data_IF_883014338940
#
_entry.id   IF_883014338940
#
_cell.length_a   1.000
_cell.length_b   1.000
_cell.length_c   1.000
_cell.angle_alpha   90.00
_cell.angle_beta   90.00
_cell.angle_gamma   90.00
#
_symmetry.space_group_name_H-M   'P 1'
#
loop_
_entity.id
_entity.type
_entity.pdbx_description
1 polymer ?
#
# COMPACT_ATOMS: atom_id res chain seq x y z
N UNK A 1 -11.96 50.22 -3.56
CA UNK A 1 -10.27 50.26 -2.45
C UNK A 1 -10.65 49.21 -1.39
N UNK A 2 -11.50 49.12 -0.23
CA UNK A 2 -11.39 48.01 0.72
C UNK A 2 -11.78 46.65 -0.01
N UNK A 3 -12.76 46.37 -0.71
CA UNK A 3 -13.30 45.06 -1.28
C UNK A 3 -12.07 44.36 -2.36
N UNK A 4 -11.50 45.08 -2.93
CA UNK A 4 -10.53 44.66 -3.98
C UNK A 4 -9.51 44.10 -3.37
N UNK A 5 -9.17 44.80 -1.91
CA UNK A 5 -8.17 43.82 -0.81
C UNK A 5 -8.03 42.52 -0.52
N UNK A 6 -9.58 42.99 -0.23
CA UNK A 6 -10.36 41.37 0.52
C UNK A 6 -9.69 40.21 -0.62
N UNK A 7 -10.46 40.64 -1.85
CA UNK A 7 -10.88 39.55 -2.70
C UNK A 7 -9.15 39.15 -3.20
N UNK A 8 -7.95 39.86 -3.10
CA UNK A 8 -6.57 39.92 -3.99
C UNK A 8 -6.14 38.77 -2.58
N UNK A 9 -6.58 39.07 -1.14
CA UNK A 9 -5.77 38.25 0.19
C UNK A 9 -6.65 37.21 0.10
N UNK A 10 -7.58 36.90 -0.35
CA UNK A 10 -8.62 35.32 -0.06
C UNK A 10 -7.95 34.49 -1.55
N UNK A 11 -7.65 35.20 -2.42
CA UNK A 11 -7.27 34.49 -3.75
C UNK A 11 -5.92 34.34 -3.66
N UNK A 12 -5.34 35.08 -2.98
CA UNK A 12 -3.13 34.42 -2.42
C UNK A 12 -3.45 33.58 -1.36
N UNK A 13 -4.38 33.49 -0.89
CA UNK A 13 -5.13 32.30 0.63
C UNK A 13 -4.90 31.50 0.33
N UNK A 14 -6.34 30.89 -0.84
CA UNK A 14 -6.37 29.60 -1.57
C UNK A 14 -5.26 29.22 -2.37
N UNK A 15 -4.36 30.27 -3.17
CA UNK A 15 -3.13 29.55 -4.43
C UNK A 15 -2.06 29.19 -3.06
N UNK A 16 -1.95 29.75 -2.03
CA UNK A 16 -0.67 29.39 -1.18
C UNK A 16 -1.30 28.09 -0.32
N UNK A 17 -2.45 27.70 -0.30
CA UNK A 17 -3.06 26.70 0.26
C UNK A 17 -3.22 25.27 -1.00
N UNK A 18 -3.16 25.55 -2.18
CA UNK A 18 -3.19 24.76 -3.20
C UNK A 18 -1.72 24.04 -3.12
N UNK A 19 -0.84 25.53 -3.24
CA UNK A 19 0.93 25.15 -3.42
C UNK A 19 1.36 23.96 -2.15
N UNK A 20 0.59 24.10 -0.99
CA UNK A 20 1.22 23.66 -0.01
C UNK A 20 0.71 22.19 0.29
N UNK A 21 -0.55 21.64 -0.30
CA UNK A 21 -0.91 20.32 -0.98
C UNK A 21 -0.48 19.68 -2.01
N UNK A 22 0.18 20.22 -2.78
CA UNK A 22 1.52 20.03 -3.95
C UNK A 22 2.25 19.90 -3.54
N UNK A 23 3.15 20.17 -2.46
CA UNK A 23 4.25 19.94 -1.93
C UNK A 23 4.53 18.73 -0.85
N UNK A 24 4.30 17.43 -1.29
CA UNK A 24 5.53 16.19 -0.25
C UNK A 24 4.89 14.94 -0.69
N UNK A 25 4.73 14.13 -1.51
CA UNK A 25 4.58 13.02 -1.89
C UNK A 25 5.92 12.45 -1.95
N UNK A 26 5.62 11.23 -0.39
CA UNK A 26 6.54 10.64 -0.13
C UNK A 26 7.53 9.84 -1.53
N UNK A 27 8.67 9.78 -1.50
CA UNK A 27 9.44 9.09 -2.64
C UNK A 27 8.83 7.30 -2.86
N UNK A 28 8.62 7.11 -1.59
CA UNK A 28 8.15 5.81 -0.85
C UNK A 28 7.05 5.94 -0.49
N UNK A 29 5.99 5.80 -1.18
CA UNK A 29 4.62 5.76 -0.63
C UNK A 29 3.98 4.73 -0.24
N UNK A 30 3.16 4.40 0.79
CA UNK A 30 2.44 3.59 1.21
C UNK A 30 1.31 3.14 0.29
N UNK A 31 1.01 1.77 -0.22
CA UNK A 31 0.35 1.13 -1.09
C UNK A 31 -0.84 0.59 -0.46
N UNK A 32 -1.94 0.15 -1.08
CA UNK A 32 -2.80 -0.73 -0.61
C UNK A 32 -3.53 -1.38 -1.72
N UNK A 33 -3.99 -2.63 -2.28
CA UNK A 33 -4.87 -3.00 -2.84
C UNK A 33 -5.75 -4.17 -1.71
N UNK A 34 -6.88 -4.19 -2.22
CA UNK A 34 -8.03 -5.04 -2.03
C UNK A 34 -8.79 -5.83 -2.57
N UNK A 35 -9.17 -6.90 -2.34
CA UNK A 35 -10.59 -7.86 -2.99
C UNK A 35 -11.33 -8.23 -2.42
N UNK A 36 -12.57 -8.99 -2.93
CA UNK A 36 -13.41 -9.78 -2.13
C UNK A 36 -13.09 -11.05 -2.59
N UNK A 37 -13.54 -11.99 -1.70
CA UNK A 37 -13.51 -13.16 -2.13
C UNK A 37 -14.52 -13.81 -1.63
N UNK A 38 -15.82 -15.23 -1.65
CA UNK A 38 -16.77 -16.19 -1.26
C UNK A 38 -18.11 -15.35 -1.32
N UNK A 39 -18.34 -14.29 -2.43
CA UNK A 39 -19.32 -13.70 -2.05
C UNK A 39 -20.18 -14.23 -3.66
N UNK A 40 -21.21 -13.79 -4.28
CA UNK A 40 -22.03 -13.81 -5.41
C UNK A 40 -22.54 -12.87 -5.82
N UNK A 41 -22.68 -12.75 -6.69
CA UNK A 41 -23.95 -11.78 -7.56
C UNK A 41 -25.17 -12.22 -7.84
N UNK A 42 -26.38 -11.73 -8.05
CA UNK A 42 -27.46 -11.93 -7.84
C UNK A 42 -28.07 -11.41 -9.28
N UNK A 43 -29.24 -11.75 -9.92
CA UNK A 43 -30.01 -11.72 -10.79
C UNK A 43 -30.18 -10.18 -11.75
N UNK A 44 -29.81 -9.33 -10.68
CA UNK A 44 -29.78 -7.56 -10.94
C UNK A 44 -28.06 -7.54 -11.17
N UNK A 45 -27.35 -8.13 -10.84
CA UNK A 45 -25.44 -8.20 -10.73
C UNK A 45 -25.44 -7.22 -9.45
N UNK A 46 -25.59 -7.26 -8.66
CA UNK A 46 -25.29 -6.99 -7.40
C UNK A 46 -24.53 -7.53 -6.86
N UNK A 47 -23.28 -7.35 -6.20
CA UNK A 47 -22.68 -8.09 -5.59
C UNK A 47 -22.74 -8.49 -3.96
N UNK A 48 -22.59 -9.59 -3.39
CA UNK A 48 -22.83 -9.27 -1.89
C UNK A 48 -22.22 -10.50 -1.37
N UNK A 49 -22.43 -10.92 0.05
CA UNK A 49 -21.92 -11.82 1.00
C UNK A 49 -20.06 -11.97 0.90
N UNK A 50 -19.59 -11.39 0.03
CA UNK A 50 -17.97 -11.56 0.19
C UNK A 50 -17.34 -11.23 1.74
N UNK A 51 -16.06 -11.46 1.41
CA UNK A 51 -15.43 -11.05 2.71
C UNK A 51 -14.14 -10.38 2.21
N UNK A 52 -13.38 -9.21 2.62
CA UNK A 52 -12.79 -8.78 2.06
C UNK A 52 -10.91 -9.14 2.77
N UNK A 53 -10.20 -9.21 1.85
CA UNK A 53 -8.68 -9.16 2.31
C UNK A 53 -7.86 -7.97 1.60
N UNK A 54 -7.47 -7.15 2.35
CA UNK A 54 -6.45 -6.30 2.42
C UNK A 54 -4.84 -6.17 2.34
N UNK A 55 -3.75 -5.85 1.42
CA UNK A 55 -2.50 -6.14 1.83
C UNK A 55 -2.47 -4.57 1.38
N UNK A 56 -1.71 -4.06 2.50
CA UNK A 56 -0.79 -2.84 2.71
C UNK A 56 0.86 -3.32 2.73
N UNK A 57 1.30 -2.28 1.84
CA UNK A 57 2.56 -2.69 1.12
C UNK A 57 3.01 -1.15 1.45
N UNK A 58 4.74 -1.24 1.71
CA UNK A 58 5.63 -0.24 1.20
C UNK A 58 5.61 -0.14 -0.57
N UNK A 59 6.22 1.25 -1.23
CA UNK A 59 6.24 1.04 -2.42
C UNK A 59 8.01 1.40 -2.67
N UNK A 60 8.84 1.14 -2.55
CA UNK A 60 10.36 1.51 -2.17
C UNK A 60 10.68 2.25 -3.85
N UNK A 61 11.66 3.17 -3.82
CA UNK A 61 12.46 3.37 -4.98
C UNK A 61 14.31 2.87 -4.67
N UNK A 62 14.80 2.50 -5.16
CA UNK A 62 16.03 1.81 -5.04
C UNK A 62 17.15 3.23 -4.29
N UNK A 63 17.09 4.96 -5.29
CA UNK A 63 17.82 5.42 -5.00
C UNK A 63 18.96 5.68 -5.42
N UNK A 64 18.70 5.29 -6.64
CA UNK A 64 20.83 4.80 -6.71
C UNK A 64 21.18 3.46 -6.52
N UNK A 65 20.82 2.61 -5.99
CA UNK A 65 21.49 1.76 -5.59
C UNK A 65 20.89 0.56 -6.58
N UNK A 66 21.94 -0.20 -7.06
CA UNK A 66 21.98 -0.87 -8.12
C UNK A 66 22.03 -2.76 -8.05
N UNK A 67 21.67 -3.64 -8.27
CA UNK A 67 21.57 -5.06 -8.02
C UNK A 67 21.13 -5.44 -6.47
N UNK A 68 20.24 -4.42 -5.82
CA UNK A 68 19.69 -5.04 -4.50
C UNK A 68 18.76 -6.21 -4.68
N UNK A 69 18.20 -7.00 -5.66
CA UNK A 69 17.30 -7.95 -5.86
C UNK A 69 18.10 -8.72 -6.83
N UNK A 70 18.97 -8.58 -7.14
CA UNK A 70 19.99 -9.60 -8.20
C UNK A 70 19.32 -9.18 -9.19
N UNK A 71 19.88 -10.69 -10.27
CA UNK A 71 19.05 -10.51 -11.41
C UNK A 71 19.15 -11.88 -12.10
N UNK A 72 18.36 -12.33 -13.31
CA UNK A 72 17.82 -13.51 -13.40
C UNK A 72 17.23 -14.79 -12.77
N UNK A 73 17.97 -15.83 -12.46
CA UNK A 73 17.43 -17.07 -11.80
C UNK A 73 17.54 -16.75 -10.32
N UNK A 74 18.51 -15.74 -9.94
CA UNK A 74 19.11 -14.79 -8.54
C UNK A 74 18.70 -13.98 -8.02
N UNK A 75 17.07 -13.48 -9.04
CA UNK A 75 16.31 -12.14 -8.69
C UNK A 75 15.54 -12.79 -7.16
N UNK A 76 15.84 -11.55 -6.29
CA UNK A 76 15.17 -11.98 -4.74
C UNK A 76 16.11 -12.41 -3.47
N UNK A 77 17.17 -13.33 -4.34
CA UNK A 77 18.61 -13.69 -3.48
C UNK A 77 18.91 -13.05 -3.16
N UNK A 78 19.55 -12.20 -3.74
CA UNK A 78 20.31 -10.94 -3.17
C UNK A 78 20.21 -10.08 -1.68
N UNK A 79 18.51 -9.86 -2.15
CA UNK A 79 18.39 -9.34 -1.01
C UNK A 79 18.33 -9.87 0.31
N UNK A 80 18.14 -10.70 0.51
CA UNK A 80 17.86 -11.59 1.43
C UNK A 80 19.20 -11.84 2.68
N UNK A 81 20.37 -11.57 1.90
CA UNK A 81 22.05 -11.22 1.98
C UNK A 81 21.95 -12.62 2.97
N UNK A 82 21.18 -13.61 3.11
CA UNK A 82 21.29 -14.78 3.92
C UNK A 82 20.38 -15.14 5.87
N UNK A 83 20.14 -13.69 5.77
CA UNK A 83 18.41 -14.11 6.75
C UNK A 83 17.94 -15.13 6.96
N UNK A 84 17.95 -15.65 8.03
CA UNK A 84 16.64 -16.77 8.33
C UNK A 84 15.40 -16.46 7.95
N UNK A 85 15.19 -14.71 8.43
CA UNK A 85 13.81 -14.46 8.60
C UNK A 85 13.96 -12.91 8.05
N UNK A 86 13.13 -12.48 7.05
CA UNK A 86 12.89 -11.06 6.06
C UNK A 86 12.00 -10.48 6.35
N UNK A 87 11.98 -9.22 6.62
CA UNK A 87 10.63 -8.75 6.48
C UNK A 87 10.03 -8.16 4.82
N UNK A 88 8.98 -8.72 4.90
CA UNK A 88 8.56 -8.77 3.48
C UNK A 88 8.23 -7.55 3.62
N UNK A 89 8.40 -6.63 2.66
CA UNK A 89 7.54 -4.64 2.62
C UNK A 89 9.25 -4.18 2.71
N UNK A 90 9.26 -2.67 2.68
CA UNK A 90 9.49 -1.43 3.33
C UNK A 90 9.36 -0.64 3.69
N UNK A 91 10.47 -0.20 5.01
CA UNK A 91 9.85 0.66 5.95
C UNK A 91 9.07 -0.21 7.45
N UNK A 92 7.71 0.01 6.58
CA UNK A 92 6.73 -0.76 7.41
C UNK A 92 6.14 -2.13 7.14
N UNK A 93 6.79 -3.29 7.74
CA UNK A 93 6.23 -4.50 7.15
C UNK A 93 4.97 -4.62 6.42
N UNK A 94 4.63 -5.64 5.17
CA UNK A 94 3.37 -5.33 4.50
C UNK A 94 2.41 -6.20 5.54
N UNK A 95 1.39 -6.08 5.83
CA UNK A 95 0.25 -6.33 5.94
C UNK A 95 -0.60 -6.94 5.29
N UNK A 96 -0.97 -7.56 6.03
CA UNK A 96 -2.60 -8.39 5.51
C UNK A 96 -3.53 -8.73 6.68
N UNK A 97 -4.67 -8.06 6.22
CA UNK A 97 -5.83 -8.26 6.89
C UNK A 97 -7.11 -9.27 5.95
N UNK A 98 -7.13 -10.12 6.91
CA UNK A 98 -8.41 -10.74 6.19
C UNK A 98 -9.74 -10.87 7.09
N UNK A 99 -10.77 -10.87 6.01
CA UNK A 99 -12.20 -11.19 7.32
C UNK A 99 -12.75 -12.94 6.81
N UNK A 100 -11.85 -13.63 6.29
CA UNK A 100 -11.88 -15.03 5.66
C UNK A 100 -10.58 -15.83 6.40
N UNK A 101 -10.58 -16.80 6.76
CA UNK A 101 -9.81 -18.09 7.08
C UNK A 101 -9.45 -18.12 5.43
N UNK A 102 -7.19 -17.96 5.58
CA UNK A 102 -7.21 -18.34 4.32
C UNK A 102 -6.15 -19.37 4.58
N UNK A 103 -5.91 -20.07 4.03
CA UNK A 103 -4.96 -21.63 3.62
C UNK A 103 -3.91 -21.61 2.91
N UNK A 104 -2.66 -21.77 3.41
CA UNK A 104 -1.26 -21.39 2.47
C UNK A 104 -0.76 -22.60 2.66
N UNK A 105 -0.22 -23.51 1.58
CA UNK A 105 0.71 -24.80 1.81
C UNK A 105 0.33 -25.75 3.14
N UNK A 106 -1.58 -25.67 3.22
CA UNK A 106 -1.87 -26.57 4.39
C UNK A 106 -1.87 -26.23 5.80
N UNK A 107 -1.46 -24.48 5.82
CA UNK A 107 -1.30 -23.58 7.08
C UNK A 107 -2.22 -22.91 6.79
N UNK A 108 -3.46 -22.47 8.19
CA UNK A 108 -4.14 -22.15 8.32
C UNK A 108 -3.75 -20.63 8.95
N UNK A 109 -4.26 -19.34 8.34
CA UNK A 109 -4.29 -17.99 8.80
C UNK A 109 -6.02 -17.63 9.15
N UNK A 110 -6.08 -17.22 10.51
CA UNK A 110 -7.64 -17.00 10.58
C UNK A 110 -7.66 -15.19 10.46
N UNK A 111 -9.02 -15.19 10.46
CA UNK A 111 -9.41 -13.55 10.20
C UNK A 111 -8.65 -12.43 10.65
N UNK A 112 -7.81 -11.53 10.76
CA UNK A 112 -7.33 -11.04 11.28
C UNK A 112 -6.61 -9.80 10.57
N UNK A 113 -5.65 -9.11 11.00
CA UNK A 113 -4.48 -8.47 10.83
C UNK A 113 -2.93 -8.74 11.08
N UNK A 114 -2.05 -9.48 10.08
CA UNK A 114 -0.60 -10.26 10.43
C UNK A 114 0.46 -9.43 9.53
N UNK A 115 1.42 -9.95 10.33
CA UNK A 115 2.45 -8.86 9.62
C UNK A 115 3.34 -9.98 8.83
N UNK A 116 3.43 -9.69 7.54
CA UNK A 116 4.82 -10.97 6.45
C UNK A 116 5.91 -10.93 6.64
N UNK A 117 6.45 -12.24 7.17
CA UNK A 117 7.60 -12.35 7.02
C UNK A 117 8.12 -13.76 5.72
N UNK A 118 9.36 -13.84 5.17
CA UNK A 118 9.64 -14.57 4.73
C UNK A 118 11.49 -15.09 5.21
#
# INVERSE_FOLDING_TARGET
MRLAKVGIGVVTMVLCASMAAAQGRPLSPRGQTSTQIGGSFNAEGAYSGGKWIDIDYGRPILRGRTNMFGEGGDYSTTIYAGAPIWRVGADVTTRITTEATLVFDGKTLPPGEDSMFA
#
